data_IF_995694551813
#
_entry.id   IF_995694551813
#
_cell.length_a   1.000
_cell.length_b   1.000
_cell.length_c   1.000
_cell.angle_alpha   90.00
_cell.angle_beta   90.00
_cell.angle_gamma   90.00
#
_symmetry.space_group_name_H-M   'P 1'
#
loop_
_entity.id
_entity.type
_entity.pdbx_description
1 polymer ?
#
# COMPACT_ATOMS: atom_id res chain seq x y z
N UNK A 1 19.19 -14.59 10.82
CA UNK A 1 19.49 -13.09 11.31
C UNK A 1 19.59 -12.20 10.17
N UNK A 2 20.19 -12.48 9.08
CA UNK A 2 20.64 -11.79 8.01
C UNK A 2 19.30 -11.03 7.42
N UNK A 3 18.46 -11.70 6.85
CA UNK A 3 17.51 -11.45 6.94
C UNK A 3 16.18 -10.82 7.26
N UNK A 4 16.34 -10.44 8.78
CA UNK A 4 15.91 -9.58 9.72
C UNK A 4 16.14 -7.81 9.43
N UNK A 5 17.80 -8.18 9.47
CA UNK A 5 18.19 -6.71 9.38
C UNK A 5 18.50 -6.19 7.77
N UNK A 6 18.53 -7.07 7.04
CA UNK A 6 18.44 -6.47 6.12
C UNK A 6 16.74 -5.70 5.45
N UNK A 7 15.89 -5.74 5.98
CA UNK A 7 14.54 -5.69 5.93
C UNK A 7 14.16 -4.54 6.96
N UNK A 8 14.94 -4.37 7.83
CA UNK A 8 15.06 -3.14 8.73
C UNK A 8 15.57 -2.10 8.13
N UNK A 9 16.46 -1.87 7.41
CA UNK A 9 17.37 -0.83 6.79
C UNK A 9 16.73 -0.37 5.87
N UNK A 10 15.98 -1.45 5.42
CA UNK A 10 14.87 -1.12 3.80
C UNK A 10 13.47 -0.04 4.29
N UNK A 11 13.23 -0.65 6.05
CA UNK A 11 12.19 0.23 6.22
C UNK A 11 12.48 1.64 7.13
N UNK A 12 13.89 1.75 7.22
CA UNK A 12 13.94 2.78 7.59
C UNK A 12 14.61 4.15 6.57
N UNK A 13 14.54 3.58 5.25
CA UNK A 13 14.67 4.46 4.16
C UNK A 13 13.10 4.98 3.67
N UNK A 14 12.05 4.11 4.21
CA UNK A 14 10.91 4.63 3.85
C UNK A 14 10.34 5.72 4.86
N UNK A 15 10.19 6.90 3.91
CA UNK A 15 9.49 8.28 4.51
C UNK A 15 8.48 8.36 5.62
N UNK A 16 8.87 8.52 6.65
CA UNK A 16 7.63 8.69 8.01
C UNK A 16 6.68 9.70 7.76
N UNK A 17 6.95 11.11 7.02
CA UNK A 17 6.30 12.37 6.88
C UNK A 17 5.66 12.29 5.78
N UNK A 18 4.03 12.69 5.88
CA UNK A 18 2.95 12.15 4.93
C UNK A 18 2.85 13.07 3.34
N UNK A 19 3.74 14.03 3.59
CA UNK A 19 4.25 15.06 2.65
C UNK A 19 5.66 14.47 1.75
N UNK A 20 6.73 13.83 2.59
CA UNK A 20 7.74 13.14 1.48
C UNK A 20 7.22 11.65 0.77
N UNK A 21 6.23 11.00 1.77
CA UNK A 21 5.56 9.79 1.61
C UNK A 21 4.50 9.89 -0.23
N UNK A 22 3.37 10.61 0.37
CA UNK A 22 3.06 11.18 -1.01
C UNK A 22 3.59 11.88 -2.35
N UNK A 23 5.09 12.35 -1.98
CA UNK A 23 5.74 12.71 -3.28
C UNK A 23 7.11 11.94 -3.60
N UNK A 24 6.93 10.18 -2.99
CA UNK A 24 7.53 9.37 -3.34
C UNK A 24 7.68 8.92 -4.76
N UNK A 25 8.59 8.74 -5.92
CA UNK A 25 8.10 8.49 -6.96
C UNK A 25 8.31 6.37 -7.08
N UNK A 26 7.27 6.19 -6.96
CA UNK A 26 6.43 4.84 -7.35
C UNK A 26 6.93 4.26 -8.67
N UNK A 27 8.17 3.47 -8.81
CA UNK A 27 7.87 2.78 -9.97
C UNK A 27 7.23 1.43 -10.49
N UNK A 28 6.14 1.99 -11.09
CA UNK A 28 5.48 1.19 -11.45
C UNK A 28 5.56 -0.19 -12.21
N UNK A 29 6.60 0.25 -12.94
CA UNK A 29 7.09 -0.92 -13.93
C UNK A 29 7.51 -1.69 -13.27
N UNK A 30 8.03 -1.58 -12.59
CA UNK A 30 9.23 -2.99 -11.45
C UNK A 30 8.12 -3.04 -10.23
N UNK A 31 7.51 -2.54 -9.85
CA UNK A 31 6.18 -3.28 -8.97
C UNK A 31 5.18 -4.38 -9.58
N UNK A 32 5.24 -4.00 -10.98
CA UNK A 32 4.10 -5.26 -11.67
C UNK A 32 5.12 -6.19 -11.90
N UNK A 33 6.55 -6.07 -12.92
CA UNK A 33 7.45 -7.05 -12.83
C UNK A 33 7.56 -8.07 -11.81
N UNK A 34 7.88 -7.36 -10.80
CA UNK A 34 7.77 -8.57 -9.40
C UNK A 34 6.48 -9.29 -8.68
N UNK A 35 5.59 -8.29 -9.53
CA UNK A 35 4.17 -8.90 -9.38
C UNK A 35 4.00 -8.63 -7.64
N UNK A 36 4.00 -7.39 -7.22
CA UNK A 36 3.83 -7.10 -5.73
C UNK A 36 2.15 -6.79 -5.66
N UNK A 37 2.02 -6.83 -6.38
CA UNK A 37 0.40 -6.33 -6.93
C UNK A 37 -0.55 -7.47 -5.66
N UNK A 38 -0.53 -8.26 -6.70
CA UNK A 38 -1.35 -9.94 -6.49
C UNK A 38 -0.13 -10.54 -5.03
N UNK A 39 1.16 -10.42 -4.65
CA UNK A 39 2.03 -11.39 -3.57
C UNK A 39 1.52 -10.21 -2.65
N UNK A 40 1.66 -9.30 -2.44
CA UNK A 40 2.05 -8.20 -2.02
C UNK A 40 0.76 -7.48 -1.13
N UNK A 41 0.36 -6.77 -2.31
CA UNK A 41 -0.80 -5.55 -1.62
C UNK A 41 -2.17 -6.06 -1.67
N UNK A 42 -2.92 -7.19 -3.08
CA UNK A 42 -3.96 -7.93 -2.36
C UNK A 42 -3.94 -8.51 -1.09
N UNK A 43 -2.95 -9.03 -0.86
CA UNK A 43 -3.39 -10.21 0.83
C UNK A 43 -3.31 -9.27 1.85
N UNK A 44 -2.25 -7.84 1.45
CA UNK A 44 -2.07 -6.63 2.82
C UNK A 44 -3.62 -5.88 3.01
N UNK A 45 -4.35 -5.38 1.62
CA UNK A 45 -5.66 -5.00 1.52
C UNK A 45 -6.57 -5.36 2.04
N UNK A 46 -6.65 -7.12 2.08
CA UNK A 46 -7.73 -7.62 2.51
C UNK A 46 -8.01 -7.83 4.21
N UNK A 47 -6.28 -7.84 4.03
CA UNK A 47 -6.43 -8.00 6.25
C UNK A 47 -6.54 -7.01 6.78
N UNK A 48 -6.55 -5.71 5.92
CA UNK A 48 -6.81 -4.04 6.72
C UNK A 48 -8.24 -3.83 6.80
N UNK A 49 -8.69 -4.05 5.26
CA UNK A 49 -10.14 -3.90 5.20
C UNK A 49 -11.00 -5.45 6.40
N UNK A 50 -10.75 -6.26 6.38
CA UNK A 50 -11.39 -7.14 7.55
C UNK A 50 -10.73 -6.28 8.64
N UNK A 51 -10.33 -6.37 9.15
CA UNK A 51 -9.63 -5.25 9.94
C UNK A 51 -10.71 -4.31 10.75
N UNK A 52 -10.80 -3.17 9.67
CA UNK A 52 -11.47 -2.06 9.36
C UNK A 52 -13.26 -2.46 9.62
N UNK A 53 -13.34 -3.37 8.61
CA UNK A 53 -15.00 -3.33 8.76
C UNK A 53 -15.71 -4.62 9.13
N UNK A 54 -14.52 -5.02 9.83
CA UNK A 54 -15.61 -6.74 10.61
C UNK A 54 -15.70 -7.78 9.45
N UNK A 55 -16.87 -8.39 10.15
CA UNK A 55 -16.92 -9.68 9.80
C UNK A 55 -18.14 -9.77 8.81
N UNK A 56 -18.36 -8.71 8.06
CA UNK A 56 -19.48 -8.85 7.08
C UNK A 56 -18.82 -8.80 5.71
N UNK A 57 -18.95 -10.56 5.29
CA UNK A 57 -18.41 -10.67 4.17
C UNK A 57 -18.86 -9.78 2.45
N UNK A 58 -19.94 -9.12 2.48
CA UNK A 58 -20.24 -8.92 1.64
C UNK A 58 -20.05 -7.75 1.00
N UNK A 59 -19.63 -6.59 1.82
CA UNK A 59 -18.82 -5.54 1.37
C UNK A 59 -17.15 -5.38 1.63
N UNK A 60 -16.73 -6.57 2.06
CA UNK A 60 -14.95 -6.39 1.90
C UNK A 60 -14.72 -6.84 0.83
N UNK A 61 -15.10 -7.70 -0.01
CA UNK A 61 -14.62 -8.26 -1.26
C UNK A 61 -14.84 -6.51 -2.47
N UNK A 62 -16.05 -5.90 -2.18
CA UNK A 62 -15.91 -4.95 -3.35
C UNK A 62 -15.35 -3.71 -2.76
N UNK A 63 -14.97 -3.60 -1.26
CA UNK A 63 -13.86 -2.70 -1.06
C UNK A 63 -12.69 -2.68 -1.26
N UNK A 64 -12.24 -4.07 -1.30
CA UNK A 64 -10.86 -4.47 -1.63
C UNK A 64 -11.06 -4.43 -3.56
N UNK A 65 -11.52 -4.71 -3.95
CA UNK A 65 -11.67 -4.70 -5.34
C UNK A 65 -11.60 -3.36 -5.81
N UNK A 66 -12.20 -2.73 -5.10
CA UNK A 66 -12.18 -1.02 -5.80
C UNK A 66 -10.46 -0.38 -5.44
N UNK A 67 -9.88 -0.77 -3.80
CA UNK A 67 -9.07 -0.19 -3.86
C UNK A 67 -7.99 -0.93 -4.60
N UNK A 68 -7.80 -2.11 -5.00
CA UNK A 68 -6.65 -2.33 -6.03
C UNK A 68 -7.22 -1.97 -7.54
N UNK A 69 -8.34 -1.90 -7.99
CA UNK A 69 -8.10 -1.39 -8.90
C UNK A 69 -7.84 0.39 -8.89
N UNK A 70 -8.08 1.15 -7.97
CA UNK A 70 -7.59 2.40 -8.10
C UNK A 70 -6.34 2.08 -8.18
N UNK A 71 -5.65 1.51 -7.52
CA UNK A 71 -3.81 1.77 -6.84
C UNK A 71 -3.47 1.61 -8.74
N UNK A 72 -3.83 0.36 -9.18
CA UNK A 72 -3.37 -0.22 -10.32
C UNK A 72 -3.65 1.02 -11.45
N UNK A 73 -4.39 1.80 -11.54
CA UNK A 73 -4.31 3.11 -12.24
C UNK A 73 -3.47 4.19 -11.72
N UNK A 74 -2.53 3.92 -10.80
CA UNK A 74 -1.63 5.17 -10.32
C UNK A 74 -2.04 6.01 -9.83
N UNK A 75 -3.21 6.48 -8.87
CA UNK A 75 -3.31 7.69 -9.12
C UNK A 75 -2.74 8.36 -8.01
N UNK A 76 -3.47 9.76 -8.34
CA UNK A 76 -2.43 10.90 -7.21
C UNK A 76 -2.85 10.67 -6.34
N UNK A 77 -2.46 10.58 -4.77
CA UNK A 77 -2.42 9.89 -3.65
C UNK A 77 -3.44 10.73 -3.04
N UNK A 78 -3.65 12.31 -3.13
CA UNK A 78 -4.44 12.96 -2.29
C UNK A 78 -6.07 12.82 -3.30
N UNK A 79 -5.72 12.33 -4.20
CA UNK A 79 -7.48 12.10 -5.23
C UNK A 79 -7.87 11.18 -4.37
N UNK A 80 -6.97 9.81 -4.50
CA UNK A 80 -7.05 8.26 -3.31
C UNK A 80 -7.42 8.60 -2.05
N UNK A 81 -6.58 9.35 -1.27
CA UNK A 81 -7.26 9.43 -0.01
C UNK A 81 -8.51 10.60 -0.28
N UNK A 82 -9.20 11.29 -1.19
CA UNK A 82 -10.57 12.13 -0.61
C UNK A 82 -11.69 10.77 -1.04
N UNK A 83 -11.09 9.58 -2.29
CA UNK A 83 -12.21 8.66 -2.60
C UNK A 83 -12.28 8.17 -0.91
N UNK A 84 -10.63 7.08 -0.46
CA UNK A 84 -11.24 6.27 0.41
C UNK A 84 -11.95 6.98 1.86
N UNK A 85 -11.21 8.72 2.05
CA UNK A 85 -12.22 9.35 3.14
C UNK A 85 -13.68 8.93 3.17
N UNK A 86 -14.54 8.77 2.12
CA UNK A 86 -15.31 8.54 1.71
C UNK A 86 -15.91 7.00 2.43
N UNK A 87 -15.30 6.10 2.36
CA UNK A 87 -15.61 4.44 3.07
C UNK A 87 -15.26 4.52 4.44
N UNK A 88 -13.69 4.96 4.69
CA UNK A 88 -13.50 4.83 5.51
C UNK A 88 -13.35 5.98 6.91
N UNK A 89 -13.82 7.12 6.47
CA UNK A 89 -13.48 8.18 7.45
C UNK A 89 -12.53 8.65 7.75
N UNK A 90 -12.18 8.59 9.18
CA UNK A 90 -10.58 9.12 10.01
C UNK A 90 -9.61 8.06 9.78
N UNK A 91 -9.82 6.65 9.65
CA UNK A 91 -9.04 6.02 9.20
C UNK A 91 -8.52 5.79 7.50
N UNK A 92 -8.68 6.31 6.83
CA UNK A 92 -8.56 6.48 5.30
C UNK A 92 -6.69 7.32 5.35
N UNK A 93 -6.70 8.14 6.05
CA UNK A 93 -5.40 9.27 6.44
C UNK A 93 -4.22 7.41 6.95
N UNK A 94 -4.62 6.75 7.41
CA UNK A 94 -3.38 6.14 8.28
C UNK A 94 -3.70 4.86 7.70
N UNK A 95 -4.82 4.31 6.53
CA UNK A 95 -5.27 3.08 5.90
C UNK A 95 -3.72 3.87 4.14
N UNK A 96 -4.01 5.05 3.99
CA UNK A 96 -3.11 5.40 2.72
C UNK A 96 -1.71 5.15 2.79
N UNK A 97 -1.49 6.21 4.03
CA UNK A 97 0.07 5.90 4.83
C UNK A 97 0.80 4.71 4.53
N UNK A 98 -0.05 3.72 5.53
CA UNK A 98 0.50 2.70 5.62
C UNK A 98 0.30 1.44 3.97
N UNK A 99 -0.42 2.09 3.12
CA UNK A 99 -0.63 1.61 1.64
C UNK A 99 0.60 1.96 0.91
N UNK A 100 1.42 3.30 0.90
CA UNK A 100 1.85 3.61 0.20
C UNK A 100 3.63 3.34 0.87
N UNK A 101 3.65 3.17 2.42
CA UNK A 101 5.00 2.69 2.84
C UNK A 101 5.21 1.12 2.24
N UNK A 102 4.09 0.38 2.23
CA UNK A 102 4.06 -0.61 1.60
C UNK A 102 4.69 -1.01 0.42
N UNK A 103 3.95 -0.09 -1.34
CA UNK A 103 4.70 -0.06 -1.95
C UNK A 103 5.96 0.51 -2.47
N UNK A 104 6.19 1.04 -1.38
CA UNK A 104 7.73 1.80 -1.31
C UNK A 104 9.08 0.97 -0.55
N UNK A 105 8.43 0.21 -0.12
CA UNK A 105 8.87 -0.62 0.74
C UNK A 105 9.41 -1.53 -0.41
N UNK A 106 8.51 -2.38 -0.72
CA UNK A 106 8.66 -3.64 -1.67
C UNK A 106 9.62 -3.12 -3.04
N UNK A 107 9.27 -1.97 -3.64
CA UNK A 107 10.60 -1.01 -4.58
C UNK A 107 11.56 -1.40 -4.33
N UNK A 108 11.78 -0.89 -3.04
CA UNK A 108 13.18 -0.14 -2.94
C UNK A 108 14.32 -1.96 -2.52
N UNK A 109 12.85 -2.96 -1.74
CA UNK A 109 13.61 -4.54 -1.60
C UNK A 109 13.84 -4.89 -2.85
N UNK A 110 13.02 -5.13 -3.84
CA UNK A 110 13.29 -5.12 -5.31
C UNK A 110 14.33 -4.44 -6.12
N UNK A 111 15.02 -3.47 -5.72
CA UNK A 111 16.01 -2.68 -6.19
C UNK A 111 16.83 -3.14 -5.41
N UNK A 112 16.72 -3.83 -4.66
CA UNK A 112 18.14 -4.27 -3.99
C UNK A 112 18.21 -5.28 -3.82
N UNK A 113 17.60 -6.31 -4.77
CA UNK A 113 17.57 -8.10 -4.92
C UNK A 113 17.61 -8.57 -5.93
N UNK A 114 17.50 -7.13 -6.92
CA UNK A 114 17.84 -7.49 -8.40
C UNK A 114 19.54 -7.07 -8.83
#
# INVERSE_FOLDING_TARGET
MQVIEHSKKILAMVPSEKAELFAYKIDWTLLNQANVFEKKLRPWVRKKVIEFMGAEESLVQEVIDYILNRVAEKPNPKELLEELSRFLDDEAEGFLKHLWRLLIFEQLKVQKEA
#
